data_IF_348349059060
#
_entry.id   IF_348349059060
#
_cell.length_a   1.000
_cell.length_b   1.000
_cell.length_c   1.000
_cell.angle_alpha   90.00
_cell.angle_beta   90.00
_cell.angle_gamma   90.00
#
_symmetry.space_group_name_H-M   'P 1'
#
loop_
_entity.id
_entity.type
_entity.pdbx_description
1 polymer ?
#
# COMPACT_ATOMS: atom_id res chain seq x y z
N UNK A 1 0.55 -3.81 -3.48
CA UNK A 1 -0.75 -4.59 -4.49
C UNK A 1 -1.88 -3.54 -4.72
N UNK A 2 -2.19 -3.21 -6.04
CA UNK A 2 -2.96 -2.51 -6.44
C UNK A 2 -4.63 -2.35 -6.10
N UNK A 3 -5.23 -2.05 -5.49
CA UNK A 3 -6.75 -2.29 -5.87
C UNK A 3 -7.76 -0.67 -6.49
N UNK A 4 -8.82 -1.45 -6.99
CA UNK A 4 -9.70 -0.27 -7.63
C UNK A 4 -10.42 0.13 -6.48
N UNK A 5 -10.52 1.36 -5.91
CA UNK A 5 -11.27 1.43 -4.92
C UNK A 5 -12.26 3.05 -5.53
N UNK A 6 -13.57 2.71 -4.93
CA UNK A 6 -14.71 4.20 -5.10
C UNK A 6 -13.96 5.46 -4.38
N UNK A 7 -14.27 6.48 -4.55
CA UNK A 7 -13.43 8.00 -3.76
C UNK A 7 -14.48 9.10 -5.41
N UNK A 8 -15.27 9.31 -4.19
CA UNK A 8 -16.21 11.18 -4.74
C UNK A 8 -16.65 10.39 -5.75
N UNK A 9 -17.04 9.58 -5.84
CA UNK A 9 -17.72 8.91 -7.12
C UNK A 9 -17.43 8.41 -8.32
N UNK A 10 -15.42 8.56 -8.32
CA UNK A 10 -14.85 7.96 -9.14
C UNK A 10 -14.05 6.48 -8.78
N UNK A 11 -13.98 5.47 -9.49
CA UNK A 11 -13.25 4.85 -9.44
C UNK A 11 -11.73 4.80 -9.61
N UNK A 12 -11.03 4.99 -8.99
CA UNK A 12 -9.27 5.16 -8.42
C UNK A 12 -8.69 3.95 -8.20
N UNK A 13 -7.73 3.93 -8.79
CA UNK A 13 -6.50 2.76 -8.55
C UNK A 13 -5.61 3.64 -7.18
N UNK A 14 -5.20 2.58 -6.16
CA UNK A 14 -4.76 2.53 -5.39
C UNK A 14 -3.55 1.73 -4.69
N UNK A 15 -2.67 2.43 -4.22
CA UNK A 15 -1.54 0.53 -3.31
C UNK A 15 -1.90 0.56 -2.16
N UNK A 16 -1.81 -0.83 -2.04
CA UNK A 16 -2.12 -1.24 -0.39
C UNK A 16 -0.59 -1.71 -0.34
N UNK A 17 0.20 -0.86 0.75
CA UNK A 17 1.23 -2.04 0.72
C UNK A 17 1.25 -2.56 2.75
N UNK A 18 1.49 -3.90 2.31
CA UNK A 18 1.40 -4.82 3.56
C UNK A 18 2.54 -4.59 4.14
N UNK A 19 2.66 -4.96 5.67
CA UNK A 19 3.91 -4.96 6.22
C UNK A 19 3.71 -6.28 6.69
N UNK A 20 4.74 -7.41 6.58
CA UNK A 20 5.13 -8.61 6.79
C UNK A 20 6.40 -8.97 7.80
N UNK A 21 5.99 -9.19 9.18
CA UNK A 21 6.52 -9.89 10.14
C UNK A 21 7.19 -11.41 10.17
N UNK A 22 8.64 -11.74 10.63
CA UNK A 22 8.76 -12.73 10.97
C UNK A 22 9.31 -12.82 12.54
N UNK A 23 8.61 -13.80 13.00
CA UNK A 23 8.51 -14.19 14.12
C UNK A 23 9.93 -14.72 14.49
N UNK A 24 10.28 -14.78 15.99
CA UNK A 24 11.51 -15.45 16.56
C UNK A 24 11.69 -17.34 16.00
N UNK A 25 10.08 -17.96 15.61
CA UNK A 25 10.23 -19.49 14.88
C UNK A 25 10.79 -18.99 13.47
N UNK A 26 10.49 -18.28 12.59
CA UNK A 26 10.80 -17.73 11.66
C UNK A 26 9.23 -17.97 10.72
N UNK A 27 8.44 -17.81 11.24
CA UNK A 27 6.93 -17.75 10.55
C UNK A 27 6.60 -16.17 10.49
N UNK A 28 5.99 -16.01 8.84
CA UNK A 28 5.10 -15.10 8.39
C UNK A 28 4.18 -14.54 8.91
N UNK A 29 4.14 -13.70 9.62
CA UNK A 29 2.61 -12.57 10.38
C UNK A 29 2.43 -11.27 9.48
N UNK A 30 1.27 -11.58 8.82
CA UNK A 30 0.80 -10.09 8.81
C UNK A 30 0.83 -8.76 9.74
N UNK A 31 1.66 -7.93 10.34
CA UNK A 31 1.57 -6.92 11.27
C UNK A 31 0.11 -5.81 10.67
N UNK A 32 0.62 -5.95 9.64
CA UNK A 32 -0.39 -4.63 9.09
C UNK A 32 -0.72 -4.11 7.53
N UNK A 33 -1.57 -3.07 7.29
CA UNK A 33 -1.61 -2.32 6.05
C UNK A 33 -1.63 -0.77 5.69
N UNK A 34 -0.85 -0.42 4.77
CA UNK A 34 -0.86 0.99 4.87
C UNK A 34 -1.50 1.35 3.22
N UNK A 35 -2.69 2.00 3.24
CA UNK A 35 -2.44 2.32 1.92
C UNK A 35 -2.31 3.64 1.76
N UNK A 36 -1.59 3.91 0.41
CA UNK A 36 -1.26 4.71 -0.05
C UNK A 36 -2.22 6.24 -0.53
N UNK A 37 -2.64 7.05 0.12
CA UNK A 37 -2.95 8.55 0.02
C UNK A 37 -2.78 8.75 -1.25
N UNK A 38 -1.87 8.93 -1.37
CA UNK A 38 -0.70 9.50 -2.68
C UNK A 38 0.77 8.80 -2.89
N UNK A 39 0.71 8.21 -3.89
CA UNK A 39 2.39 7.93 -4.27
C UNK A 39 2.71 9.38 -4.42
N UNK A 40 4.05 9.42 -3.64
CA UNK A 40 4.84 10.27 -3.38
C UNK A 40 5.35 10.35 -4.96
N UNK A 41 5.34 10.48 -5.77
CA UNK A 41 5.83 10.43 -6.93
C UNK A 41 7.21 11.95 -7.00
N UNK A 42 7.73 11.41 -6.73
CA UNK A 42 9.25 12.16 -6.92
C UNK A 42 9.29 12.61 -8.23
N UNK A 43 8.69 13.72 -8.54
CA UNK A 43 9.02 13.74 -10.17
C UNK A 43 10.70 14.62 -9.84
N UNK A 44 11.44 14.10 -10.89
CA UNK A 44 12.66 14.10 -11.53
C UNK A 44 12.77 15.73 -11.88
N UNK A 45 13.00 17.03 -11.11
CA UNK A 45 13.11 18.01 -11.64
C UNK A 45 13.71 17.69 -12.90
N UNK A 46 13.13 18.60 -13.98
CA UNK A 46 13.72 18.27 -15.31
C UNK A 46 13.88 19.68 -15.35
#
# INVERSE_FOLDING_TARGET
MFFKVKEDGHCVSKCMYNILGIDQNGRKEVLGFYLAESEVLVRSVK
#
